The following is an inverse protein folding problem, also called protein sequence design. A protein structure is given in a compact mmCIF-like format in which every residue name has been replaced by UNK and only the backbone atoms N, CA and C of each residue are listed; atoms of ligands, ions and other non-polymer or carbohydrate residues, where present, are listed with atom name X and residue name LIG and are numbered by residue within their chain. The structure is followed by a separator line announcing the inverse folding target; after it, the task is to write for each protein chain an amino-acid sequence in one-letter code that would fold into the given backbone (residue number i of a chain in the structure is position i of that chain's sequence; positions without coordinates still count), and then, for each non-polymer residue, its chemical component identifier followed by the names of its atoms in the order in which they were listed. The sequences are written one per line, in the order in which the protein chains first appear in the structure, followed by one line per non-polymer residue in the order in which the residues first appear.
data_IF_292758590009
#
_entry.id   IF_292758590009
#
_cell.length_a   1.000
_cell.length_b   1.000
_cell.length_c   1.000
_cell.angle_alpha   90.00
_cell.angle_beta   90.00
_cell.angle_gamma   90.00
#
_symmetry.space_group_name_H-M   'P 1'
#
loop_
_entity.id
_entity.type
_entity.pdbx_description
1 polymer ?
#
# COMPACT_ATOMS: atom_id res chain seq x y z
N UNK A 1 40.39 -8.91 1.10
CA UNK A 1 39.09 -8.16 2.07
C UNK A 1 38.11 -8.20 2.02
N UNK A 2 36.76 -8.60 2.41
CA UNK A 2 35.44 -8.45 1.98
C UNK A 2 34.55 -8.58 3.50
N UNK A 3 35.50 -8.41 5.05
CA UNK A 3 35.19 -8.86 5.99
C UNK A 3 33.96 -7.44 6.40
N UNK A 4 34.11 -6.74 6.25
CA UNK A 4 32.92 -5.47 6.73
C UNK A 4 31.70 -5.16 5.91
N UNK A 5 31.57 -5.54 5.12
CA UNK A 5 29.88 -5.28 4.52
C UNK A 5 29.40 -6.58 5.23
N UNK A 6 29.72 -7.53 5.47
CA UNK A 6 28.76 -8.67 6.07
C UNK A 6 28.30 -7.98 7.55
N UNK A 7 28.93 -7.67 8.06
CA UNK A 7 28.61 -6.81 9.97
C UNK A 7 27.58 -5.15 9.69
N UNK A 8 27.45 -5.02 8.27
CA UNK A 8 26.72 -3.91 8.24
C UNK A 8 25.21 -4.46 7.81
N UNK A 9 25.63 -5.15 7.02
CA UNK A 9 24.35 -5.85 6.21
C UNK A 9 23.02 -6.19 7.12
N UNK A 10 24.04 -7.05 8.18
CA UNK A 10 23.04 -7.88 9.47
C UNK A 10 23.14 -6.82 10.57
N UNK A 11 23.17 -5.32 10.74
CA UNK A 11 23.14 -4.53 11.42
C UNK A 11 21.83 -3.74 10.70
N UNK A 12 21.71 -3.70 9.69
CA UNK A 12 20.69 -3.11 9.05
C UNK A 12 19.39 -3.64 9.19
N UNK A 13 19.60 -5.21 8.87
CA UNK A 13 18.65 -6.13 8.83
C UNK A 13 17.91 -6.34 9.85
N UNK A 14 18.07 -6.24 11.11
CA UNK A 14 18.00 -5.89 12.37
C UNK A 14 17.41 -5.01 12.63
N UNK A 15 17.85 -3.94 12.58
CA UNK A 15 17.28 -2.43 12.50
C UNK A 15 16.39 -2.72 11.93
N UNK A 16 15.76 -2.91 10.47
CA UNK A 16 14.77 -3.18 9.70
C UNK A 16 13.59 -3.76 10.78
N UNK A 17 14.17 -5.07 10.81
CA UNK A 17 12.98 -6.32 11.52
C UNK A 17 12.13 -5.74 12.70
N UNK A 18 13.43 -4.46 13.60
CA UNK A 18 12.89 -4.37 15.11
C UNK A 18 12.45 -3.01 14.96
N UNK A 19 12.09 -2.43 14.07
CA UNK A 19 11.32 -1.32 13.70
C UNK A 19 10.30 -1.58 12.86
N UNK A 20 10.37 -2.52 12.31
CA UNK A 20 8.96 -3.18 11.58
C UNK A 20 8.14 -3.90 12.88
N UNK A 21 8.37 -4.75 13.39
CA UNK A 21 8.00 -5.02 14.50
C UNK A 21 7.19 -4.05 15.98
N UNK A 22 8.09 -2.87 15.66
CA UNK A 22 7.80 -1.84 16.47
C UNK A 22 6.56 -1.58 16.08
N UNK A 23 6.76 -1.12 14.27
CA UNK A 23 5.82 -0.12 13.71
C UNK A 23 4.52 -1.50 13.79
N UNK A 24 4.22 -2.79 13.42
CA UNK A 24 3.30 -3.49 13.95
C UNK A 24 2.76 -3.66 15.21
N UNK A 25 3.62 -3.88 16.26
CA UNK A 25 2.25 -3.37 17.84
C UNK A 25 2.09 -2.13 17.99
N UNK A 26 2.47 -1.40 17.42
CA UNK A 26 2.34 -0.01 18.24
C UNK A 26 1.03 0.41 17.61
N UNK A 27 1.07 0.42 15.97
CA UNK A 27 -0.14 0.75 15.33
C UNK A 27 -1.09 -0.28 15.16
N UNK A 28 -1.15 -1.56 15.29
CA UNK A 28 -2.23 -2.74 15.90
C UNK A 28 -2.94 -2.02 17.25
N UNK A 29 -2.08 -1.54 18.26
CA UNK A 29 -2.75 -0.95 19.47
C UNK A 29 -3.35 0.58 18.67
N UNK A 30 -2.86 1.41 17.93
CA UNK A 30 -3.66 2.49 17.54
C UNK A 30 -4.45 2.20 16.93
N UNK A 31 -5.06 0.73 16.00
CA UNK A 31 -6.23 0.43 15.33
C UNK A 31 -7.48 0.03 16.71
N UNK A 32 -6.63 -0.48 17.48
CA UNK A 32 -7.72 -0.97 18.29
C UNK A 32 -7.75 -0.23 19.54
N UNK A 33 -7.39 0.94 19.07
CA UNK A 33 -7.93 2.42 20.33
C UNK A 33 -8.92 2.81 19.23
N UNK A 34 -9.00 3.35 18.40
CA UNK A 34 -9.82 3.59 16.88
C UNK A 34 -11.35 2.96 17.40
N UNK A 35 -11.07 1.37 17.05
CA UNK A 35 -12.16 0.78 17.62
C UNK A 35 -12.60 0.68 18.94
N UNK A 36 -12.08 0.60 19.84
CA UNK A 36 -12.42 0.30 21.67
C UNK A 36 -12.49 1.51 22.66
N UNK A 37 -12.06 2.70 22.08
CA UNK A 37 -12.16 4.08 22.45
C UNK A 37 -11.04 3.84 23.96
N UNK A 38 -10.62 2.84 23.91
CA UNK A 38 -8.96 2.69 25.26
C UNK A 38 -8.22 4.41 25.34
N UNK A 39 -8.15 4.40 26.87
CA UNK A 39 -7.91 5.66 27.13
C UNK A 39 -5.99 5.90 26.66
N UNK A 40 -5.39 5.60 25.88
CA UNK A 40 -4.05 5.15 25.13
C UNK A 40 -4.03 7.04 24.94
N UNK A 41 -2.97 7.32 24.80
CA UNK A 41 -2.73 8.58 23.77
C UNK A 41 -2.79 8.41 22.58
N UNK A 42 -3.67 8.75 21.29
CA UNK A 42 -3.65 8.02 20.17
C UNK A 42 -2.39 9.01 19.58
N UNK A 43 -2.07 10.53 19.85
CA UNK A 43 -1.10 10.99 18.84
C UNK A 43 0.40 10.59 19.53
N UNK A 44 0.52 9.91 20.63
CA UNK A 44 1.71 9.36 20.88
C UNK A 44 1.94 7.68 20.11
N UNK A 45 1.10 7.18 19.70
CA UNK A 45 0.89 5.66 19.04
C UNK A 45 0.84 6.18 17.72
N UNK A 46 0.55 7.44 17.08
CA UNK A 46 0.76 7.71 15.69
C UNK A 46 1.87 7.90 15.55
N UNK A 47 3.01 9.07 16.54
CA UNK A 47 3.88 9.34 16.18
C UNK A 47 5.34 8.45 15.97
N UNK A 48 4.82 7.47 17.44
CA UNK A 48 6.10 6.31 17.18
C UNK A 48 5.29 5.23 16.28
N UNK A 49 4.51 5.17 15.79
CA UNK A 49 4.27 4.02 14.46
C UNK A 49 4.66 4.94 12.46
N UNK A 50 4.59 6.18 13.03
CA UNK A 50 5.77 7.00 11.94
C UNK A 50 6.93 6.92 11.93
N UNK A 51 7.37 7.16 13.29
CA UNK A 51 8.71 7.16 13.65
C UNK A 51 9.03 5.81 13.29
N UNK A 52 8.85 4.76 13.62
CA UNK A 52 9.01 3.36 12.86
C UNK A 52 8.58 2.85 11.58
N UNK A 53 8.26 3.76 10.89
CA UNK A 53 8.21 3.15 9.23
C UNK A 53 9.22 4.29 8.76
N UNK A 54 9.74 5.09 9.15
CA UNK A 54 10.78 6.14 8.62
C UNK A 54 12.04 5.32 8.94
N UNK A 55 12.59 4.73 10.05
CA UNK A 55 13.77 3.61 10.39
C UNK A 55 13.11 2.68 9.65
N UNK A 56 12.05 1.78 9.01
CA UNK A 56 11.80 0.63 8.36
C UNK A 56 12.18 0.79 6.90
N UNK A 57 11.90 2.36 6.52
CA UNK A 57 12.03 2.47 4.96
C UNK A 57 13.60 3.20 4.88
N UNK A 58 13.95 3.83 5.86
CA UNK A 58 15.47 4.61 5.57
C UNK A 58 16.42 2.98 5.73
N UNK A 59 16.05 2.12 6.41
CA UNK A 59 16.87 0.81 6.34
C UNK A 59 16.70 0.31 4.89
N UNK A 60 15.52 0.28 4.45
CA UNK A 60 15.16 -0.70 2.96
C UNK A 60 15.98 0.27 2.20
N UNK A 61 16.01 1.47 1.84
CA UNK A 61 16.76 2.39 1.00
C UNK A 61 18.54 2.42 1.09
N UNK A 62 18.73 2.50 2.56
CA UNK A 62 20.12 2.12 2.95
C UNK A 62 20.94 0.57 2.19
N UNK A 63 20.09 -0.59 2.86
CA UNK A 63 20.25 -1.91 1.83
C UNK A 63 20.67 -1.74 0.32
N UNK A 64 20.37 -0.69 -0.42
CA UNK A 64 20.29 -0.51 -1.64
C UNK A 64 21.75 0.48 -2.30
N UNK A 65 21.98 0.92 -1.81
CA UNK A 65 22.99 1.61 -2.28
C UNK A 65 23.77 2.38 -1.34
N UNK A 66 25.74 1.91 -0.93
CA UNK A 66 26.46 3.00 -0.44
C UNK A 66 26.66 4.22 -0.94
N UNK A 67 26.30 4.50 -2.27
CA UNK A 67 26.26 5.71 -2.50
C UNK A 67 24.90 6.35 -3.00
N UNK A 68 24.41 7.60 -2.69
CA UNK A 68 23.21 8.07 -3.22
C UNK A 68 23.37 8.46 -4.43
N UNK A 69 22.57 8.04 -5.32
CA UNK A 69 22.46 8.70 -6.72
C UNK A 69 20.58 9.41 -6.78
N UNK A 70 20.80 10.66 -6.25
CA UNK A 70 19.03 11.07 -5.86
C UNK A 70 18.13 10.77 -7.35
N UNK A 71 18.87 10.66 -8.55
CA UNK A 71 17.61 10.54 -9.63
C UNK A 71 17.35 8.95 -8.87
N UNK A 72 18.10 8.14 -9.10
CA UNK A 72 17.54 6.66 -8.59
C UNK A 72 16.63 6.34 -7.51
N UNK A 73 16.96 7.21 -6.44
CA UNK A 73 16.64 7.69 -5.18
C UNK A 73 14.93 7.93 -5.12
N UNK A 74 14.79 8.93 -6.70
CA UNK A 74 13.58 9.42 -6.55
C UNK A 74 12.15 8.53 -7.35
N UNK A 75 12.97 7.12 -8.00
CA UNK A 75 12.18 6.35 -8.76
C UNK A 75 12.13 5.13 -7.46
N UNK A 76 12.92 5.11 -6.63
CA UNK A 76 12.56 4.09 -5.43
C UNK A 76 11.02 3.83 -4.95
N UNK A 77 10.25 3.33 -4.84
CA UNK A 77 8.71 3.16 -4.15
C UNK A 77 9.31 3.22 -2.29
N UNK A 78 10.23 2.86 -1.70
CA UNK A 78 10.69 2.77 -0.27
C UNK A 78 10.83 4.30 -0.29
N UNK A 79 11.38 5.59 -1.04
CA UNK A 79 11.88 6.65 -0.98
C UNK A 79 10.36 7.47 -0.77
N UNK A 80 9.50 6.95 -1.53
CA UNK A 80 7.95 7.35 -1.85
C UNK A 80 7.30 7.01 -0.25
N UNK A 81 7.22 5.85 0.00
CA UNK A 81 7.01 5.55 1.39
C UNK A 81 7.40 6.13 2.86
N UNK A 82 8.73 6.49 2.55
CA UNK A 82 9.30 6.94 3.57
C UNK A 82 9.24 8.87 3.81
N UNK A 83 8.55 9.58 2.60
CA UNK A 83 7.83 10.90 2.46
C UNK A 83 6.85 10.56 2.94
N UNK A 84 5.83 9.53 2.54
CA UNK A 84 4.88 9.63 3.39
C UNK A 84 4.94 9.53 4.81
N UNK A 85 5.43 8.36 5.64
CA UNK A 85 5.84 8.21 6.53
C UNK A 85 5.94 9.82 7.19
N UNK A 86 7.16 10.36 6.59
CA UNK A 86 7.57 11.72 7.11
C UNK A 86 6.20 12.81 7.10
N UNK A 87 5.31 12.94 5.85
CA UNK A 87 4.56 13.93 5.63
C UNK A 87 3.38 13.51 7.00
N UNK A 88 3.33 12.34 7.86
CA UNK A 88 2.04 11.96 8.45
C UNK A 88 2.56 12.34 9.45
N UNK A 89 3.58 12.75 10.03
CA UNK A 89 4.18 13.21 11.23
C UNK A 89 3.43 14.61 11.43
N UNK A 90 2.97 15.27 10.59
CA UNK A 90 2.15 16.91 10.40
C UNK A 90 1.19 16.56 11.16
N UNK A 91 0.05 15.52 10.81
CA UNK A 91 -1.07 15.27 10.97
C UNK A 91 -1.34 14.61 12.29
N UNK A 92 -2.34 15.29 13.32
CA UNK A 92 -3.06 15.13 14.69
C UNK A 92 -2.85 13.38 14.41
N UNK A 93 -3.63 12.28 13.34
CA UNK A 93 -3.94 11.23 12.92
C UNK A 93 -4.63 10.82 11.80
N UNK A 94 -4.10 10.02 11.38
CA UNK A 94 -4.58 9.24 10.22
C UNK A 94 -4.35 7.37 10.22
N UNK A 95 -5.74 6.70 11.05
CA UNK A 95 -5.39 5.38 10.88
C UNK A 95 -5.42 4.96 9.06
N UNK A 96 -6.32 5.33 8.41
CA UNK A 96 -6.67 4.57 7.57
C UNK A 96 -6.08 4.83 6.48
N UNK A 97 -4.90 5.72 6.21
CA UNK A 97 -3.73 6.13 5.14
C UNK A 97 -2.37 4.72 5.49
N UNK A 98 -2.78 4.83 6.58
CA UNK A 98 -1.01 3.73 7.25
C UNK A 98 -1.68 2.76 7.27
N UNK A 99 -2.95 1.99 6.73
CA UNK A 99 -3.23 0.75 6.84
C UNK A 99 -2.43 -0.37 5.84
N UNK A 100 -2.26 0.46 4.79
CA UNK A 100 -1.67 -0.43 3.61
C UNK A 100 -0.15 -0.85 4.25
N UNK A 101 0.72 0.19 4.73
CA UNK A 101 2.00 -0.30 5.31
C UNK A 101 1.83 -1.22 6.41
N UNK A 102 0.42 -1.45 7.64
CA UNK A 102 0.71 -2.29 8.08
C UNK A 102 0.61 -3.69 7.55
N UNK A 103 -0.33 -4.15 6.57
CA UNK A 103 -0.20 -5.25 5.95
C UNK A 103 0.61 -5.50 5.05
N UNK A 104 1.49 -4.89 4.45
CA UNK A 104 2.61 -4.97 3.53
C UNK A 104 4.09 -5.33 4.52
N UNK A 105 3.83 -4.44 6.01
CA UNK A 105 4.76 -4.80 7.03
C UNK A 105 4.35 -6.27 7.46
N UNK A 106 3.90 -6.62 7.80
CA UNK A 106 3.34 -7.86 7.80
C UNK A 106 3.69 -9.05 7.06
N UNK A 107 3.35 -8.66 5.96
CA UNK A 107 3.95 -9.76 4.76
C UNK A 107 5.32 -9.60 4.75
N UNK A 108 5.96 -8.78 4.96
CA UNK A 108 7.17 -8.47 4.64
C UNK A 108 7.98 -8.97 5.60
N UNK A 109 7.96 -9.21 7.28
CA UNK A 109 8.34 -9.61 8.28
C UNK A 109 7.63 -11.22 8.55
N UNK A 110 6.75 -11.60 7.62
CA UNK A 110 6.43 -13.12 7.37
C UNK A 110 7.30 -13.29 6.34
N UNK A 111 7.41 -12.86 4.99
CA UNK A 111 8.49 -13.40 4.15
C UNK A 111 9.65 -13.80 4.74
N UNK A 112 10.34 -12.87 5.54
CA UNK A 112 11.36 -12.68 6.19
C UNK A 112 11.53 -14.36 7.39
N UNK A 113 10.48 -14.32 7.82
CA UNK A 113 10.28 -15.57 8.80
C UNK A 113 10.51 -17.06 8.39
N UNK A 114 10.13 -17.15 7.48
CA UNK A 114 9.98 -18.17 6.03
C UNK A 114 11.49 -18.31 6.08
N UNK A 115 11.72 -17.32 5.03
CA UNK A 115 13.43 -17.52 4.77
C UNK A 115 14.52 -17.55 5.75
N UNK A 116 14.18 -17.37 6.84
CA UNK A 116 15.19 -17.96 8.32
C UNK A 116 14.16 -18.44 9.13
N UNK A 117 13.64 -19.69 8.62
CA UNK A 117 12.76 -20.97 9.48
C UNK A 117 13.81 -21.35 10.35
N UNK A 118 15.17 -21.79 10.11
CA UNK A 118 15.74 -22.23 11.35
C UNK A 118 16.15 -21.22 12.20
N UNK A 119 16.00 -20.07 12.33
CA UNK A 119 16.17 -19.02 13.16
C UNK A 119 15.05 -19.04 14.21
N UNK A 120 13.57 -19.41 13.44
CA UNK A 120 12.59 -19.70 14.61
C UNK A 120 11.65 -20.93 14.89
N UNK A 121 12.24 -21.78 14.24
CA UNK A 121 11.86 -23.37 14.29
C UNK A 121 11.22 -23.80 16.09
N UNK A 122 11.53 -23.37 16.84
CA UNK A 122 10.97 -23.18 18.45
C UNK A 122 9.92 -22.48 18.03
N UNK A 123 9.11 -21.22 17.34
CA UNK A 123 8.32 -20.88 17.76
C UNK A 123 6.81 -20.83 16.74
N UNK A 124 6.00 -20.44 17.26
CA UNK A 124 4.58 -21.04 16.82
C UNK A 124 4.41 -19.61 15.53
N UNK A 125 5.46 -18.77 15.38
CA UNK A 125 5.34 -17.78 14.50
C UNK A 125 5.19 -18.12 12.68
N UNK A 126 6.18 -19.57 12.72
CA UNK A 126 6.66 -19.66 11.56
C UNK A 126 5.25 -20.65 11.16
N UNK A 127 4.29 -20.94 12.12
CA UNK A 127 2.90 -21.69 11.26
C UNK A 127 2.00 -20.42 11.00
N UNK A 128 2.02 -19.31 11.86
CA UNK A 128 1.42 -17.82 11.38
C UNK A 128 1.71 -17.40 9.91
N UNK A 129 3.20 -17.14 9.84
CA UNK A 129 3.72 -16.66 8.71
C UNK A 129 3.60 -17.84 7.43
N UNK A 130 3.92 -18.55 7.35
CA UNK A 130 3.36 -19.68 6.24
C UNK A 130 1.87 -19.17 6.23
N UNK A 131 0.47 -19.50 7.41
CA UNK A 131 -0.58 -19.29 6.60
C UNK A 131 -0.68 -17.53 5.63
N UNK A 132 -0.08 -16.98 6.21
CA UNK A 132 0.20 -15.28 6.11
C UNK A 132 0.71 -15.64 4.71
N UNK A 133 1.70 -16.19 4.26
CA UNK A 133 2.15 -16.48 3.08
C UNK A 133 1.15 -16.89 2.11
N UNK A 134 0.74 -18.22 2.50
CA UNK A 134 -0.01 -18.90 1.65
C UNK A 134 -1.24 -17.89 1.29
N UNK A 135 -1.65 -16.52 1.99
CA UNK A 135 -2.83 -15.49 1.26
C UNK A 135 -2.10 -14.18 0.83
N UNK A 136 -0.82 -14.15 0.97
CA UNK A 136 -0.03 -13.11 0.18
C UNK A 136 -0.82 -12.33 -1.14
N UNK A 137 -1.21 -12.88 -1.77
CA UNK A 137 -1.97 -12.02 -3.22
C UNK A 137 -3.20 -11.21 -2.59
N UNK A 138 -3.80 -11.95 -1.80
CA UNK A 138 -5.39 -10.99 -1.23
C UNK A 138 -5.06 -9.93 -0.14
N UNK A 139 -4.23 -10.16 0.49
CA UNK A 139 -3.67 -9.48 1.61
C UNK A 139 -2.90 -8.42 0.38
N UNK A 140 -2.28 -8.18 -0.69
CA UNK A 140 -1.25 -7.43 -1.50
C UNK A 140 -2.67 -6.79 -2.24
N UNK A 141 -3.54 -7.05 -2.81
CA UNK A 141 -4.38 -6.50 -3.24
C UNK A 141 -5.48 -5.96 -2.57
N UNK A 142 -5.81 -6.41 -1.29
CA UNK A 142 -6.50 -5.85 -0.22
C UNK A 142 -5.41 -4.38 0.02
N UNK A 143 -3.96 -4.37 0.45
CA UNK A 143 -3.37 -3.41 0.90
C UNK A 143 -3.95 -2.20 -0.17
N UNK A 144 -3.65 -2.78 -1.84
CA UNK A 144 -3.38 -1.87 -2.57
C UNK A 144 -4.80 -1.10 -2.80
N UNK A 145 -5.76 -1.69 -2.71
CA UNK A 145 -7.18 -0.95 -2.14
C UNK A 145 -7.09 -0.18 -1.49
N UNK A 146 -7.02 -0.21 -0.43
CA UNK A 146 -6.94 1.06 0.67
C UNK A 146 -5.87 1.84 0.22
N UNK A 147 -4.57 1.28 -0.35
CA UNK A 147 -3.88 2.85 -0.96
C UNK A 147 -4.70 3.84 -1.89
N UNK A 148 -5.38 3.26 -2.33
CA UNK A 148 -6.06 3.98 -3.77
C UNK A 148 -7.38 4.43 -2.80
N UNK A 149 -7.76 4.20 -2.01
CA UNK A 149 -9.17 4.37 -1.32
C UNK A 149 -8.75 5.97 -0.54
N UNK A 150 -7.60 5.91 0.18
CA UNK A 150 -7.10 6.77 0.95
C UNK A 150 -6.57 7.98 0.61
N UNK A 151 -6.14 8.02 -1.00
CA UNK A 151 -6.00 9.27 -1.54
C UNK A 151 -6.91 10.41 -1.84
N UNK A 152 -8.36 9.77 -2.20
CA UNK A 152 -10.01 10.92 -2.05
C UNK A 152 -10.22 10.88 -0.46
N UNK A 153 -9.88 9.98 0.54
CA UNK A 153 -9.60 10.15 2.38
C UNK A 153 -9.31 11.84 2.46
N UNK A 154 -7.89 11.20 1.86
CA UNK A 154 -6.34 12.38 2.38
C UNK A 154 -7.22 13.62 1.30
N UNK A 155 -7.48 13.67 0.38
CA UNK A 155 -8.22 14.90 -0.19
C UNK A 155 -9.38 15.57 0.97
N UNK A 156 -10.33 14.94 1.34
CA UNK A 156 -11.05 15.01 2.15
C UNK A 156 -10.49 16.29 3.53
N UNK A 157 -9.95 15.39 3.68
CA UNK A 157 -8.78 15.75 5.14
C UNK A 157 -7.94 16.83 4.57
N UNK A 158 -7.59 17.50 3.57
CA UNK A 158 -7.25 18.34 3.13
C UNK A 158 -8.21 20.01 2.99
N UNK A 159 -9.35 19.53 2.40
CA UNK A 159 -10.41 20.16 1.97
C UNK A 159 -10.97 20.68 3.55
N UNK A 160 -11.18 20.09 4.45
CA UNK A 160 -11.19 20.53 5.43
C UNK A 160 -10.23 20.86 6.62
N UNK A 161 -8.85 21.02 6.23
CA UNK A 161 -7.61 21.96 7.07
C UNK A 161 -7.08 20.84 8.06
N UNK A 162 -7.80 19.43 8.08
CA UNK A 162 -6.98 18.45 8.81
C UNK A 162 -5.63 17.67 8.28
N UNK A 163 -5.41 18.21 7.34
CA UNK A 163 -4.26 17.54 6.33
C UNK A 163 -3.24 18.71 6.09
N UNK A 164 -2.14 18.90 5.47
CA UNK A 164 -1.48 19.58 4.96
C UNK A 164 -1.45 19.25 3.56
N UNK A 165 -0.80 20.07 2.22
CA UNK A 165 -0.46 19.89 0.98
C UNK A 165 0.56 18.82 0.71
N UNK A 166 1.61 19.23 1.80
CA UNK A 166 2.53 17.37 1.68
C UNK A 166 2.28 16.55 2.22
N UNK A 167 1.27 16.36 2.78
CA UNK A 167 0.82 14.86 2.75
C UNK A 167 -0.09 14.28 1.43
N UNK A 168 -0.83 15.43 0.98
CA UNK A 168 -1.56 14.86 0.15
C UNK A 168 -0.67 14.98 -1.50
N UNK A 169 -0.12 15.74 -1.69
CA UNK A 169 1.41 15.20 -2.42
C UNK A 169 1.78 14.08 -2.43
N UNK A 170 2.66 13.70 -1.48
CA UNK A 170 3.16 12.74 -0.85
C UNK A 170 2.36 11.90 -1.15
N UNK A 171 1.61 11.48 -0.57
CA UNK A 171 0.63 9.82 -1.05
C UNK A 171 -0.21 10.20 -2.10
N UNK A 172 -0.46 11.07 -3.48
CA UNK A 172 -0.40 11.39 -4.60
C UNK A 172 0.65 10.59 -5.31
N UNK A 173 1.78 11.29 -4.50
CA UNK A 173 3.07 10.65 -5.44
C UNK A 173 3.41 9.14 -5.79
N UNK A 174 3.44 8.60 -4.61
CA UNK A 174 3.51 6.89 -3.95
C UNK A 174 2.47 6.30 -4.91
N UNK A 175 1.07 6.84 -4.65
CA UNK A 175 -0.33 6.02 -5.27
C UNK A 175 0.02 6.12 -7.02
N UNK A 176 0.57 7.47 -7.29
CA UNK A 176 0.94 7.30 -8.56
C UNK A 176 1.85 6.26 -9.21
N UNK A 177 2.94 6.21 -8.26
CA UNK A 177 4.00 5.60 -9.01
C UNK A 177 3.41 4.19 -9.08
N UNK A 178 2.98 3.61 -8.18
CA UNK A 178 2.45 2.00 -7.70
C UNK A 178 1.25 1.97 -8.95
N UNK A 179 0.39 2.82 -9.36
CA UNK A 179 -0.01 2.53 -10.50
C UNK A 179 0.28 2.41 -11.75
N UNK A 180 1.55 3.76 -12.19
CA UNK A 180 2.34 3.35 -12.91
C UNK A 180 2.94 2.43 -13.03
N UNK A 181 3.75 1.69 -12.30
CA UNK A 181 4.46 1.02 -12.22
C UNK A 181 4.07 -0.78 -11.80
N UNK A 182 3.07 -0.69 -10.93
CA UNK A 182 2.28 -2.54 -10.91
C UNK A 182 1.43 -2.26 -11.11
N UNK A 183 0.99 -3.33 -11.84
CA UNK A 183 -0.10 -4.02 -12.52
C UNK A 183 -1.19 -4.23 -11.73
N UNK A 184 -0.85 -5.16 -10.52
CA UNK A 184 -1.81 -5.32 -9.80
C UNK A 184 -2.72 -3.65 -9.02
N UNK A 185 -1.71 -2.81 -8.87
CA UNK A 185 -2.63 -1.37 -8.47
C UNK A 185 -3.25 -1.23 -9.32
N UNK A 186 -3.55 -1.26 -10.93
CA UNK A 186 -4.28 -0.81 -12.14
C UNK A 186 -5.63 -1.92 -11.80
N UNK A 187 -5.29 -3.24 -11.38
CA UNK A 187 -6.72 -4.03 -11.03
C UNK A 187 -6.84 -3.73 -9.92
N UNK A 188 -6.51 -3.26 -8.94
CA UNK A 188 -7.14 -2.70 -7.83
C UNK A 188 -8.09 -1.68 -8.23
N UNK A 189 -7.34 -0.49 -8.49
CA UNK A 189 -8.24 0.58 -9.41
C UNK A 189 -9.54 0.39 -9.92
N UNK A 190 -9.35 -0.69 -11.51
CA UNK A 190 -10.43 -0.72 -11.80
C UNK A 190 -11.77 -1.96 -10.76
N UNK A 191 -11.44 -2.67 -10.14
CA UNK A 191 -12.41 -3.08 -9.15
C UNK A 191 -13.51 -2.30 -8.25
N UNK A 192 -12.34 -1.20 -7.69
CA UNK A 192 -13.08 -0.11 -7.16
C UNK A 192 -13.89 0.71 -7.89
N UNK A 193 -13.33 1.02 -9.49
CA UNK A 193 -14.63 1.55 -10.28
C UNK A 193 -15.51 0.67 -10.37
N UNK A 194 -15.30 -0.20 -10.97
CA UNK A 194 -16.50 -1.69 -11.54
C UNK A 194 -17.29 -1.46 -9.66
N UNK A 195 -16.77 -1.53 -8.76
CA UNK A 195 -17.73 -1.67 -7.51
C UNK A 195 -18.55 -0.14 -7.55
N UNK A 196 -17.99 1.04 -7.39
CA UNK A 196 -19.06 2.25 -7.50
C UNK A 196 -19.76 2.08 -8.94
N UNK A 197 -19.39 1.75 -10.08
CA UNK A 197 -20.33 1.60 -11.33
C UNK A 197 -21.53 0.68 -10.61
N UNK A 198 -21.57 -0.02 -9.74
CA UNK A 198 -22.37 -0.81 -9.57
C UNK A 198 -23.43 -0.22 -8.35
N UNK A 199 -22.49 0.47 -7.87
CA UNK A 199 -23.60 1.11 -7.11
C UNK A 199 -24.07 2.47 -7.10
N UNK A 200 -23.62 3.17 -8.27
CA UNK A 200 -24.27 4.10 -8.71
C UNK A 200 -25.20 3.72 -9.85
N UNK A 201 -25.47 2.75 -10.16
CA UNK A 201 -26.31 2.17 -10.86
C UNK A 201 -27.70 1.30 -10.20
N UNK A 202 -27.37 1.56 -8.77
CA UNK A 202 -28.97 1.00 -8.02
C UNK A 202 -29.93 2.00 -8.00
N UNK A 203 -31.14 1.23 -7.87
CA UNK A 203 -32.32 2.05 -8.09
C UNK A 203 -32.55 3.28 -7.16
N UNK A 204 -31.29 3.19 -5.84
CA UNK A 204 -31.69 4.14 -4.74
C UNK A 204 -30.90 5.54 -5.00
N UNK A 205 -30.10 5.66 -6.09
CA UNK A 205 -29.27 6.67 -6.33
C UNK A 205 -30.19 7.71 -7.32
N UNK A 206 -30.41 8.71 -7.16
CA UNK A 206 -30.76 9.77 -8.13
C UNK A 206 -30.46 10.09 -9.13
N UNK A 207 -31.24 10.20 -9.90
CA UNK A 207 -30.61 10.45 -11.73
C UNK A 207 -29.42 10.80 -11.74
N UNK A 208 -29.67 12.28 -11.38
CA UNK A 208 -29.34 13.42 -11.53
C UNK A 208 -27.25 13.27 -10.73
N UNK A 209 -27.37 12.14 -9.93
CA UNK A 209 -26.18 12.08 -9.22
C UNK A 209 -25.44 11.10 -10.44
N UNK A 210 -26.50 9.72 -10.92
CA UNK A 210 -26.24 8.92 -11.88
C UNK A 210 -25.09 9.74 -13.66
N UNK A 211 -26.34 10.72 -13.94
CA UNK A 211 -25.57 11.22 -15.16
C UNK A 211 -24.50 11.96 -14.67
N UNK A 212 -24.07 13.26 -13.54
CA UNK A 212 -23.33 14.05 -13.53
C UNK A 212 -21.51 12.53 -13.17
N UNK A 213 -21.71 11.15 -12.41
CA UNK A 213 -21.19 10.33 -12.65
C UNK A 213 -20.88 9.96 -13.69
N UNK A 214 -21.47 9.35 -14.48
CA UNK A 214 -21.55 9.60 -16.25
C UNK A 214 -20.39 9.96 -17.11
N UNK A 215 -20.81 11.42 -16.84
CA UNK A 215 -20.61 12.20 -17.80
C UNK A 215 -19.02 12.73 -17.24
N UNK A 216 -18.51 12.41 -15.66
CA UNK A 216 -17.39 12.70 -14.79
C UNK A 216 -16.18 11.39 -15.62
N UNK A 217 -16.82 9.90 -15.12
CA UNK A 217 -16.51 8.68 -16.15
C UNK A 217 -15.75 9.14 -17.46
N UNK A 218 -16.52 9.52 -18.34
CA UNK A 218 -16.52 9.96 -19.51
C UNK A 218 -15.22 10.61 -19.77
N UNK A 219 -15.59 12.27 -19.19
CA UNK A 219 -14.55 12.83 -18.94
C UNK A 219 -13.01 12.76 -18.68
N UNK A 220 -13.13 11.72 -17.82
CA UNK A 220 -11.78 10.84 -17.57
C UNK A 220 -11.24 9.79 -18.23
N UNK A 221 -12.13 9.04 -19.14
CA UNK A 221 -11.67 8.28 -20.00
C UNK A 221 -11.23 8.45 -21.09
N UNK A 222 -11.50 9.77 -21.68
CA UNK A 222 -11.24 10.73 -22.98
C UNK A 222 -9.66 11.12 -22.66
N UNK A 223 -8.99 11.46 -21.10
CA UNK A 223 -8.22 12.05 -20.90
C UNK A 223 -7.29 11.24 -20.34
N UNK A 224 -7.27 9.87 -19.98
CA UNK A 224 -6.74 8.88 -19.47
C UNK A 224 -6.12 7.96 -20.87
N UNK A 225 -4.74 7.96 -21.49
CA UNK A 225 -5.03 7.06 -22.31
C UNK A 225 -5.15 5.63 -21.50
N UNK A 226 -5.55 4.69 -22.23
CA UNK A 226 -6.14 3.51 -21.96
C UNK A 226 -4.96 2.85 -22.75
N UNK A 227 -4.01 2.22 -22.22
CA UNK A 227 -3.03 1.30 -22.92
C UNK A 227 -3.83 -0.09 -22.59
N UNK A 228 -5.03 0.08 -23.85
CA UNK A 228 -5.65 -1.55 -24.17
C UNK A 228 -4.84 -2.34 -25.19
N UNK A 229 -4.41 -3.07 -24.00
CA UNK A 229 -3.14 -4.15 -24.14
C UNK A 229 -3.03 -5.78 -23.05
N UNK A 230 -4.79 -5.90 -23.08
CA UNK A 230 -4.87 -7.27 -22.47
C UNK A 230 -6.09 -7.49 -22.32
N UNK A 231 -7.34 -7.27 -23.49
CA UNK A 231 -7.85 -8.05 -23.58
C UNK A 231 -7.63 -8.83 -25.35
N UNK A 232 -6.91 -9.59 -24.54
CA UNK A 232 -7.11 -10.88 -26.44
C UNK A 232 -8.29 -11.70 -26.64
N UNK A 233 -9.58 -11.29 -27.16
CA UNK A 233 -10.44 -11.24 -27.53
C UNK A 233 -9.72 -12.85 -28.61
N UNK A 234 -10.18 -13.79 -28.25
CA UNK A 234 -10.59 -15.46 -28.65
C UNK A 234 -11.70 -15.39 -28.58
N UNK A 235 -11.96 -14.91 -30.09
CA UNK A 235 -12.72 -15.18 -31.00
C UNK A 235 -12.78 -16.85 -31.73
N UNK A 236 -12.88 -17.58 -30.74
CA UNK A 236 -13.19 -18.76 -31.10
C UNK A 236 -14.06 -19.07 -32.50
N UNK A 237 -13.40 -19.08 -33.65
CA UNK A 237 -14.47 -19.40 -35.13
C UNK A 237 -15.50 -20.78 -34.40
N UNK A 238 -16.59 -20.46 -34.98
CA UNK A 238 -17.44 -22.36 -35.29
C UNK A 238 -16.60 -22.72 -36.33
N UNK A 239 -15.82 -23.40 -36.43
CA UNK A 239 -15.13 -24.63 -37.34
C UNK A 239 -16.82 -25.33 -37.73
N UNK A 240 -17.74 -25.25 -38.99
CA UNK A 240 -18.40 -25.73 -39.38
C UNK A 240 -18.06 -27.13 -39.27
N UNK A 241 -18.76 -28.13 -38.91
CA UNK A 241 -18.55 -29.68 -39.36
C UNK A 241 -19.74 -30.61 -40.53
N UNK A 242 -19.55 -30.43 -41.66
CA UNK A 242 -20.05 -30.77 -43.29
C UNK A 242 -18.86 -31.48 -43.72
N UNK A 243 -18.51 -32.47 -43.60
CA UNK A 243 -19.41 -33.98 -44.11
C UNK A 243 -18.87 -34.27 -45.92
N UNK A 244 -18.20 -35.24 -45.56
CA UNK A 244 -17.90 -35.96 -46.81
C UNK A 244 -16.81 -36.95 -46.72
#
# INVERSE_FOLDING_TARGET
MKKSTVGKDFLIEQVWLWSSAVFMCVYSMLVVKAITGLGINKRVLHIVSCLSLIVTYSSCIFFKSSAINIQKLLRDGNFRCLLVACSLLSVRSMVIPMLPFLLMTTLSVAGYVIKNKNKFEKTQIIGVAQNLICQKDRVNLLALKIEALSLPLILVHLIFGTADLFVFVSYASMVWYEYTTNPRMKSAVYEIIEVVDRLVGSSNVPNSVRDRYISLKNYVKTRIPVNEGAHGSVHAKPSHIHGN
#
